data_IF_229192759464
#
_entry.id   IF_229192759464
#
_cell.length_a   1.000
_cell.length_b   1.000
_cell.length_c   1.000
_cell.angle_alpha   90.00
_cell.angle_beta   90.00
_cell.angle_gamma   90.00
#
_symmetry.space_group_name_H-M   'P 1'
#
loop_
_entity.id
_entity.type
_entity.pdbx_description
1 polymer ?
#
# COMPACT_ATOMS: atom_id res chain seq x y z
N UNK A 1 11.95 -46.38 -2.17
CA UNK A 1 12.86 -45.09 -1.77
C UNK A 1 13.32 -44.21 -2.91
N UNK A 2 13.00 -44.48 -3.99
CA UNK A 2 13.16 -43.43 -5.26
C UNK A 2 12.45 -42.02 -5.17
N UNK A 3 11.23 -42.04 -4.77
CA UNK A 3 10.28 -40.86 -4.69
C UNK A 3 11.17 -39.82 -4.03
N UNK A 4 11.76 -39.36 -3.08
CA UNK A 4 12.36 -38.44 -2.14
C UNK A 4 13.49 -37.93 -3.10
N UNK A 5 13.90 -38.21 -3.58
CA UNK A 5 15.65 -37.81 -4.21
C UNK A 5 15.08 -37.23 -5.40
N UNK A 6 13.92 -37.33 -6.29
CA UNK A 6 12.88 -36.51 -7.41
C UNK A 6 12.71 -35.33 -6.35
N UNK A 7 12.14 -35.10 -5.42
CA UNK A 7 11.45 -34.28 -4.47
C UNK A 7 12.60 -33.19 -4.08
N UNK A 8 13.70 -34.07 -3.54
CA UNK A 8 14.90 -33.01 -2.93
C UNK A 8 15.83 -32.15 -4.47
N UNK A 9 15.69 -32.54 -5.49
CA UNK A 9 16.57 -32.23 -6.95
C UNK A 9 15.61 -30.70 -7.19
N UNK A 10 13.92 -31.16 -7.19
CA UNK A 10 12.95 -30.46 -8.01
C UNK A 10 12.89 -29.36 -6.65
N UNK A 11 12.77 -29.15 -5.55
CA UNK A 11 13.02 -28.24 -4.26
C UNK A 11 14.78 -27.44 -4.35
N UNK A 12 15.73 -28.35 -4.94
CA UNK A 12 17.29 -27.55 -4.89
C UNK A 12 16.83 -26.54 -6.10
N UNK A 13 16.51 -27.13 -7.08
CA UNK A 13 16.41 -26.09 -8.39
C UNK A 13 15.62 -25.07 -8.17
N UNK A 14 14.13 -25.11 -7.56
CA UNK A 14 12.83 -24.03 -7.50
C UNK A 14 13.79 -22.67 -6.28
N UNK A 15 15.09 -23.47 -5.81
CA UNK A 15 16.16 -22.89 -4.56
C UNK A 15 16.80 -21.58 -5.29
N UNK A 16 16.93 -21.95 -6.37
CA UNK A 16 18.35 -20.82 -6.94
C UNK A 16 17.40 -20.13 -8.19
N UNK A 17 16.01 -20.28 -8.07
CA UNK A 17 15.72 -19.26 -8.76
C UNK A 17 15.08 -17.69 -8.11
N UNK A 18 15.18 -18.18 -6.49
CA UNK A 18 15.01 -16.74 -5.94
C UNK A 18 16.12 -16.00 -5.62
N UNK A 19 17.50 -16.75 -5.51
CA UNK A 19 18.89 -16.11 -5.43
C UNK A 19 18.98 -15.11 -6.40
N UNK A 20 18.89 -13.62 -6.43
CA UNK A 20 19.61 -12.96 -7.72
C UNK A 20 20.96 -12.87 -7.78
N UNK A 21 22.01 -13.40 -8.93
CA UNK A 21 23.16 -13.11 -9.42
C UNK A 21 23.72 -11.75 -8.56
N UNK A 22 24.88 -12.34 -7.84
CA UNK A 22 25.43 -11.25 -6.56
C UNK A 22 26.10 -9.51 -7.75
N UNK A 23 26.28 -10.12 -9.06
CA UNK A 23 26.94 -9.03 -10.00
C UNK A 23 25.96 -8.05 -10.13
N UNK A 24 24.56 -7.99 -9.95
CA UNK A 24 23.58 -7.46 -10.49
C UNK A 24 23.45 -6.20 -9.35
N UNK A 25 23.74 -6.59 -8.07
CA UNK A 25 23.71 -5.66 -6.70
C UNK A 25 24.60 -5.15 -7.22
N UNK A 26 26.00 -5.01 -7.63
CA UNK A 26 26.73 -3.87 -7.63
C UNK A 26 26.53 -2.52 -8.38
N UNK A 27 26.25 -2.96 -9.64
CA UNK A 27 25.66 -2.18 -10.49
C UNK A 27 24.06 -1.25 -10.32
N UNK A 28 23.93 -1.75 -9.40
CA UNK A 28 22.61 -0.91 -8.68
C UNK A 28 22.95 0.11 -8.02
N UNK A 29 23.92 -0.39 -6.94
CA UNK A 29 24.99 0.58 -5.94
C UNK A 29 25.63 1.78 -6.97
N UNK A 30 26.29 1.10 -7.35
CA UNK A 30 26.94 2.62 -8.44
C UNK A 30 26.24 3.38 -9.25
N UNK A 31 25.06 2.59 -9.92
CA UNK A 31 23.96 3.66 -10.50
C UNK A 31 22.96 4.57 -9.49
N UNK A 32 23.01 4.18 -8.08
CA UNK A 32 22.40 4.95 -6.85
C UNK A 32 23.29 6.06 -6.57
N UNK A 33 24.79 5.79 -6.13
CA UNK A 33 25.75 6.67 -5.58
C UNK A 33 26.06 8.07 -6.79
N UNK A 34 25.72 7.15 -7.71
CA UNK A 34 26.07 8.68 -9.16
C UNK A 34 24.62 9.50 -9.50
N UNK A 35 23.92 8.79 -8.77
CA UNK A 35 22.60 10.03 -8.70
C UNK A 35 22.59 10.99 -7.23
N UNK A 36 22.91 10.70 -6.50
CA UNK A 36 23.34 11.44 -5.36
C UNK A 36 23.83 12.32 -5.64
N UNK A 37 25.22 12.00 -5.74
CA UNK A 37 26.09 12.78 -6.34
C UNK A 37 25.58 14.29 -7.14
N UNK A 38 24.66 13.92 -8.15
CA UNK A 38 24.35 14.87 -9.34
C UNK A 38 22.96 15.82 -8.80
N UNK A 39 23.01 15.54 -7.91
CA UNK A 39 21.85 16.53 -6.79
C UNK A 39 21.93 17.80 -6.07
N UNK A 40 23.76 17.85 -5.96
CA UNK A 40 24.31 18.79 -5.07
C UNK A 40 24.93 20.20 -6.17
N UNK A 41 24.54 20.58 -6.97
CA UNK A 41 25.01 21.92 -7.43
C UNK A 41 24.18 22.49 -8.60
N UNK A 42 23.21 23.35 -7.19
CA UNK A 42 22.84 24.77 -8.20
C UNK A 42 22.22 25.45 -7.09
N UNK A 43 23.15 25.91 -6.70
CA UNK A 43 22.74 27.28 -5.89
C UNK A 43 23.44 28.68 -6.73
N UNK A 44 22.47 29.39 -7.50
CA UNK A 44 23.16 30.27 -8.17
C UNK A 44 22.54 31.38 -7.74
N UNK A 45 23.18 32.26 -6.51
CA UNK A 45 22.62 33.59 -6.15
C UNK A 45 22.72 34.65 -7.59
N UNK A 46 21.60 35.39 -7.61
CA UNK A 46 21.34 35.81 -8.57
C UNK A 46 20.94 37.59 -7.81
N UNK A 47 21.44 38.30 -6.70
CA UNK A 47 21.25 39.61 -6.59
C UNK A 47 21.30 40.67 -7.31
N UNK A 48 20.13 41.12 -7.97
CA UNK A 48 20.51 42.02 -8.84
C UNK A 48 19.52 43.40 -7.88
N UNK A 49 19.89 44.39 -7.67
CA UNK A 49 19.53 45.30 -6.64
C UNK A 49 18.54 46.42 -8.60
N UNK A 50 17.54 47.01 -8.18
CA UNK A 50 16.56 47.65 -8.47
C UNK A 50 15.84 48.37 -8.42
N UNK A 51 16.76 49.96 -7.77
CA UNK A 51 16.14 51.31 -7.63
C UNK A 51 15.35 52.03 -8.25
N UNK A 52 14.00 51.56 -8.02
CA UNK A 52 13.08 52.40 -9.03
C UNK A 52 11.85 52.51 -8.31
N UNK A 53 11.65 53.78 -7.95
CA UNK A 53 10.84 55.31 -7.96
C UNK A 53 9.16 54.24 -7.06
N UNK A 54 9.17 55.31 -6.19
CA UNK A 54 8.33 55.58 -5.38
C UNK A 54 6.68 56.19 -6.45
N UNK A 55 5.80 56.23 -6.37
CA UNK A 55 4.70 56.69 -7.07
C UNK A 55 3.57 56.07 -5.98
N UNK A 56 3.07 56.86 -5.03
CA UNK A 56 1.50 56.27 -4.44
C UNK A 56 0.63 56.65 -5.56
N UNK A 57 -0.37 55.42 -5.83
CA UNK A 57 -1.91 56.34 -5.39
C UNK A 57 -2.98 55.21 -4.92
N UNK A 58 -3.58 55.59 -3.99
CA UNK A 58 -4.59 54.82 -3.14
C UNK A 58 -5.27 53.82 -3.47
N UNK A 59 -5.62 52.59 -2.73
CA UNK A 59 -6.38 51.66 -2.69
C UNK A 59 -5.95 50.10 -1.91
N UNK A 60 -6.50 50.57 -0.33
CA UNK A 60 -7.32 50.01 0.32
C UNK A 60 -6.62 48.35 0.64
N UNK A 61 -5.91 48.15 1.53
CA UNK A 61 -5.61 46.76 2.47
C UNK A 61 -4.53 46.93 2.72
N UNK A 62 -4.09 47.37 4.27
CA UNK A 62 -2.57 47.78 5.04
C UNK A 62 -3.33 46.76 6.31
N UNK A 63 -2.57 45.46 7.15
CA UNK A 63 -1.73 44.91 7.55
C UNK A 63 -1.81 43.10 7.71
N UNK A 64 -0.54 43.17 8.35
CA UNK A 64 0.80 43.07 8.67
C UNK A 64 1.37 42.60 7.68
N UNK A 65 2.68 42.78 7.77
CA UNK A 65 3.91 42.13 7.28
C UNK A 65 4.67 42.19 8.56
N UNK A 66 5.17 40.76 9.05
CA UNK A 66 6.78 40.70 9.64
C UNK A 66 6.69 39.09 9.72
N UNK A 67 7.99 38.98 8.77
CA UNK A 67 8.72 37.85 8.36
C UNK A 67 9.63 38.19 9.97
N UNK A 68 10.05 36.89 10.54
CA UNK A 68 10.64 36.88 11.88
C UNK A 68 11.90 36.18 11.78
N UNK A 69 12.92 36.08 11.06
CA UNK A 69 14.03 35.02 11.27
C UNK A 69 14.70 35.61 12.18
N UNK A 70 14.54 35.38 13.34
CA UNK A 70 15.83 35.10 14.55
C UNK A 70 16.20 33.82 14.59
N UNK A 71 17.40 33.95 14.13
CA UNK A 71 18.30 32.78 14.66
C UNK A 71 19.15 33.49 16.04
N UNK A 72 19.53 32.86 17.12
CA UNK A 72 20.85 32.65 17.71
C UNK A 72 20.41 32.45 19.27
N UNK A 73 21.13 30.91 19.63
CA UNK A 73 21.13 31.02 21.19
C UNK A 73 19.95 30.33 22.15
N UNK A 74 20.47 29.22 22.42
CA UNK A 74 21.30 28.37 23.46
C UNK A 74 21.06 28.51 24.93
N UNK A 75 20.03 27.26 25.00
CA UNK A 75 19.90 26.92 26.52
C UNK A 75 19.73 25.13 26.40
N UNK A 76 21.22 24.01 26.68
CA UNK A 76 20.92 23.19 27.39
C UNK A 76 20.64 22.92 28.84
N UNK A 77 19.35 22.85 29.17
CA UNK A 77 19.65 22.55 30.61
C UNK A 77 19.80 21.19 30.87
N UNK A 78 20.73 21.19 31.50
CA UNK A 78 21.57 19.87 32.31
C UNK A 78 20.83 19.27 33.13
N UNK A 79 20.81 17.92 33.44
CA UNK A 79 19.98 16.58 33.90
C UNK A 79 20.28 17.28 35.57
N UNK A 80 18.88 16.27 36.11
CA UNK A 80 19.74 15.20 37.36
C UNK A 80 19.41 13.57 36.88
N UNK A 81 20.48 13.21 37.12
CA UNK A 81 20.27 11.52 37.20
C UNK A 81 18.74 11.23 37.99
N UNK A 82 17.81 10.24 37.35
CA UNK A 82 17.52 9.53 38.44
C UNK A 82 18.14 7.68 38.03
N UNK A 83 18.35 7.19 38.95
CA UNK A 83 18.93 6.25 39.09
C UNK A 83 17.99 5.18 38.39
N UNK A 84 19.25 3.84 37.87
CA UNK A 84 19.41 2.53 38.21
C UNK A 84 17.98 2.13 38.27
N UNK A 85 17.86 0.47 37.04
CA UNK A 85 16.47 -0.37 37.36
C UNK A 85 16.80 -0.95 35.86
N UNK A 86 18.13 -1.56 35.95
CA UNK A 86 17.54 -3.09 34.99
C UNK A 86 18.92 -3.81 34.70
N UNK A 87 18.87 -5.32 35.29
CA UNK A 87 17.73 -6.06 34.58
C UNK A 87 17.47 -6.88 35.92
N UNK A 88 16.39 -7.76 36.30
CA UNK A 88 16.10 -8.76 36.63
C UNK A 88 15.35 -9.71 35.42
N UNK A 89 15.69 -10.31 34.92
CA UNK A 89 15.37 -11.42 34.30
C UNK A 89 15.15 -12.59 35.34
N UNK A 90 13.53 -12.84 36.00
CA UNK A 90 13.18 -13.89 36.29
C UNK A 90 12.89 -14.71 35.24
N UNK A 91 14.28 -15.80 35.45
CA UNK A 91 13.63 -16.94 35.19
C UNK A 91 12.44 -17.92 35.37
N UNK A 92 11.23 -17.66 34.61
CA UNK A 92 9.93 -18.10 35.11
C UNK A 92 10.25 -19.63 34.52
N UNK A 93 10.58 -20.82 35.82
CA UNK A 93 10.42 -22.21 35.71
C UNK A 93 9.85 -22.36 34.16
N UNK A 94 10.20 -22.96 33.51
CA UNK A 94 9.48 -24.04 31.96
C UNK A 94 8.97 -24.97 33.04
N UNK A 95 7.59 -24.51 32.74
CA UNK A 95 6.64 -26.06 32.65
C UNK A 95 6.80 -26.37 31.30
N UNK A 96 6.58 -27.67 31.48
CA UNK A 96 7.07 -28.75 30.03
C UNK A 96 5.46 -28.43 29.47
N UNK A 97 5.58 -27.65 28.49
CA UNK A 97 4.10 -28.15 27.64
C UNK A 97 4.14 -29.58 27.26
N UNK A 98 3.59 -30.20 28.02
CA UNK A 98 2.20 -31.37 28.09
C UNK A 98 1.47 -30.93 27.63
N UNK A 99 1.41 -30.06 26.09
CA UNK A 99 0.15 -30.56 25.61
C UNK A 99 0.18 -32.09 24.89
N UNK A 100 -0.14 -32.95 25.74
CA UNK A 100 -0.82 -33.94 25.40
C UNK A 100 -1.86 -33.13 24.00
N UNK A 101 -1.23 -33.43 23.34
CA UNK A 101 -2.14 -33.19 22.07
C UNK A 101 -2.97 -34.31 22.09
N UNK A 102 -4.12 -34.95 22.98
CA UNK A 102 -5.26 -35.85 22.92
C UNK A 102 -5.60 -35.64 21.11
N UNK A 103 -5.48 -37.03 20.49
CA UNK A 103 -5.63 -36.97 19.09
C UNK A 103 -7.18 -37.45 19.66
N UNK A 104 -7.59 -36.28 19.67
CA UNK A 104 -9.40 -36.05 18.88
C UNK A 104 -9.49 -35.91 17.65
N UNK A 105 -9.57 -37.04 17.37
CA UNK A 105 -9.91 -37.95 15.70
C UNK A 105 -11.07 -36.41 15.01
N UNK A 106 -10.42 -36.01 13.95
CA UNK A 106 -10.98 -34.81 13.24
C UNK A 106 -11.91 -36.33 12.71
N UNK A 107 -13.17 -36.56 13.21
CA UNK A 107 -13.91 -37.22 12.33
C UNK A 107 -13.97 -36.03 11.36
N UNK A 108 -13.51 -36.21 9.96
CA UNK A 108 -13.58 -36.11 8.70
C UNK A 108 -14.68 -36.47 8.22
N UNK A 109 -16.26 -35.42 8.08
CA UNK A 109 -17.38 -36.37 7.43
C UNK A 109 -16.87 -36.47 6.35
N UNK A 110 -17.12 -37.85 6.03
CA UNK A 110 -17.00 -38.59 4.97
C UNK A 110 -18.10 -38.24 3.76
N UNK A 111 -17.68 -36.83 3.58
CA UNK A 111 -18.41 -36.25 2.32
C UNK A 111 -18.00 -37.14 0.73
N UNK A 112 -19.30 -38.28 1.38
CA UNK A 112 -19.56 -38.82 0.26
C UNK A 112 -20.31 -38.21 -1.27
N UNK A 113 -19.03 -37.42 -1.81
CA UNK A 113 -18.79 -37.23 -3.29
C UNK A 113 -19.09 -38.45 -4.24
N UNK A 114 -20.55 -38.79 -3.94
CA UNK A 114 -20.93 -39.69 -5.02
C UNK A 114 -21.28 -38.55 -6.65
N UNK A 115 -19.75 -38.96 -7.29
CA UNK A 115 -19.54 -38.24 -8.44
C UNK A 115 -20.26 -39.21 -9.40
N UNK A 116 -21.31 -38.24 -9.08
CA UNK A 116 -22.66 -38.31 -10.67
C UNK A 116 -22.21 -37.48 -11.67
N UNK A 117 -20.78 -37.85 -12.51
CA UNK A 117 -20.47 -37.25 -13.55
C UNK A 117 -21.16 -38.51 -14.82
N UNK A 118 -22.28 -37.59 -15.20
CA UNK A 118 -22.52 -37.78 -15.83
C UNK A 118 -21.77 -37.33 -17.10
N UNK A 119 -21.37 -37.56 -18.04
CA UNK A 119 -21.06 -36.39 -19.00
C UNK A 119 -22.28 -35.77 -19.36
N UNK A 120 -21.87 -34.78 -19.57
CA UNK A 120 -23.29 -33.86 -20.58
C UNK A 120 -22.80 -33.62 -21.90
N UNK A 121 -23.34 -34.51 -22.78
CA UNK A 121 -23.10 -34.80 -24.37
C UNK A 121 -23.67 -33.37 -24.80
N UNK A 122 -22.65 -32.46 -24.92
CA UNK A 122 -22.76 -30.80 -25.55
C UNK A 122 -23.04 -31.21 -26.75
N UNK A 123 -23.38 -32.16 -27.58
CA UNK A 123 -23.67 -32.21 -29.06
C UNK A 123 -25.47 -32.46 -29.24
N UNK A 124 -25.60 -32.73 -28.06
CA UNK A 124 -27.71 -32.96 -27.70
C UNK A 124 -28.18 -31.80 -27.11
N UNK A 125 -27.93 -30.76 -26.92
CA UNK A 125 -28.27 -29.25 -26.76
C UNK A 125 -28.95 -28.89 -27.82
N UNK A 126 -30.27 -28.43 -27.37
CA UNK A 126 -31.16 -27.67 -28.05
C UNK A 126 -30.34 -26.16 -28.37
N UNK A 127 -29.92 -25.93 -30.03
CA UNK A 127 -29.88 -24.98 -30.55
C UNK A 127 -30.89 -23.98 -30.41
N UNK A 128 -30.26 -22.83 -29.27
CA UNK A 128 -30.95 -22.02 -28.83
C UNK A 128 -30.44 -20.93 -30.09
N UNK A 129 -32.10 -20.40 -30.39
CA UNK A 129 -32.01 -19.21 -31.74
C UNK A 129 -30.82 -18.15 -31.16
N UNK A 130 -29.58 -18.31 -32.16
CA UNK A 130 -28.85 -17.36 -32.28
C UNK A 130 -29.51 -15.73 -32.37
N UNK A 131 -29.09 -15.19 -31.14
CA UNK A 131 -29.33 -13.93 -31.16
C UNK A 131 -28.23 -13.04 -31.69
N UNK A 132 -29.25 -12.56 -32.75
CA UNK A 132 -27.91 -11.59 -33.74
C UNK A 132 -27.61 -10.11 -33.15
N UNK A 133 -27.97 -10.13 -31.47
CA UNK A 133 -27.70 -8.56 -31.10
C UNK A 133 -26.45 -8.79 -30.04
N UNK A 134 -25.50 -9.18 -31.06
CA UNK A 134 -23.92 -8.77 -30.46
C UNK A 134 -22.88 -7.95 -30.73
N UNK A 135 -23.61 -7.05 -31.73
CA UNK A 135 -22.64 -5.78 -31.69
C UNK A 135 -22.39 -4.82 -30.11
N UNK A 136 -23.54 -4.49 -29.15
CA UNK A 136 -23.46 -3.50 -28.52
C UNK A 136 -22.79 -4.42 -26.93
N UNK A 137 -22.91 -5.46 -27.21
CA UNK A 137 -22.04 -6.34 -26.03
C UNK A 137 -21.00 -6.01 -25.96
N UNK A 138 -20.09 -6.71 -26.34
CA UNK A 138 -18.82 -6.77 -26.84
C UNK A 138 -17.92 -5.30 -26.69
N UNK A 139 -18.51 -4.36 -27.16
CA UNK A 139 -17.99 -2.78 -26.94
C UNK A 139 -18.02 -2.34 -25.90
N UNK A 140 -19.37 -2.64 -25.24
CA UNK A 140 -19.30 -2.30 -23.26
C UNK A 140 -18.74 -3.15 -22.64
N UNK A 141 -18.35 -4.49 -23.04
CA UNK A 141 -17.16 -5.25 -22.18
C UNK A 141 -15.58 -4.90 -22.45
N UNK A 142 -15.15 -4.52 -23.73
CA UNK A 142 -14.19 -4.07 -24.05
C UNK A 142 -13.76 -2.36 -23.31
N UNK A 143 -15.06 -1.79 -22.96
CA UNK A 143 -14.87 -0.15 -22.46
C UNK A 143 -14.63 -0.44 -20.85
N UNK A 144 -15.11 -1.64 -20.58
CA UNK A 144 -15.32 -1.56 -19.22
C UNK A 144 -13.63 -2.45 -18.62
N UNK A 145 -13.43 -3.45 -19.59
CA UNK A 145 -11.96 -3.48 -19.50
C UNK A 145 -11.16 -2.91 -19.38
N UNK A 146 -11.04 -1.63 -20.49
CA UNK A 146 -10.05 -0.48 -20.27
C UNK A 146 -9.87 0.39 -19.18
N UNK A 147 -11.68 0.16 -18.65
CA UNK A 147 -11.71 1.23 -17.53
C UNK A 147 -11.40 0.48 -16.40
N UNK A 148 -11.11 -0.42 -16.26
CA UNK A 148 -10.54 -1.44 -15.15
C UNK A 148 -9.36 -1.58 -14.93
N UNK A 149 -8.64 -1.75 -16.22
CA UNK A 149 -7.10 -1.62 -16.31
C UNK A 149 -6.71 -0.11 -15.81
N UNK A 150 -7.24 1.06 -15.91
CA UNK A 150 -7.23 2.04 -15.79
C UNK A 150 -6.94 2.36 -14.58
N UNK A 151 -8.53 2.07 -13.77
CA UNK A 151 -8.53 1.82 -12.71
C UNK A 151 -7.36 1.72 -11.43
N UNK A 152 -6.74 0.14 -12.07
CA UNK A 152 -5.92 -0.77 -11.21
C UNK A 152 -4.30 -0.05 -11.29
N UNK A 153 -4.02 0.49 -13.00
CA UNK A 153 -2.94 1.72 -12.83
C UNK A 153 -3.03 2.53 -11.78
N UNK A 154 -4.02 3.48 -11.82
CA UNK A 154 -4.01 4.80 -10.14
C UNK A 154 -3.50 4.06 -9.19
N UNK A 155 -4.63 2.64 -8.80
CA UNK A 155 -4.22 2.46 -7.45
C UNK A 155 -2.54 1.49 -7.66
N UNK A 156 -2.54 0.72 -8.11
CA UNK A 156 -1.09 0.66 -7.86
C UNK A 156 0.08 1.18 -7.67
N UNK A 157 0.06 2.81 -8.48
CA UNK A 157 0.59 3.91 -8.13
C UNK A 157 0.88 4.47 -6.96
N UNK A 158 -0.55 4.46 -6.51
CA UNK A 158 -1.03 5.47 -5.37
C UNK A 158 -0.23 4.37 -4.39
N UNK A 159 -0.63 3.09 -3.77
CA UNK A 159 0.18 1.99 -3.12
C UNK A 159 1.85 2.21 -3.46
N UNK A 160 2.69 2.26 -4.61
CA UNK A 160 3.92 2.40 -5.11
C UNK A 160 4.45 3.98 -4.14
N UNK A 161 4.10 4.73 -4.59
CA UNK A 161 4.11 6.00 -3.75
C UNK A 161 4.06 6.36 -2.41
N UNK A 162 2.91 5.39 -1.58
CA UNK A 162 2.97 5.43 0.02
C UNK A 162 4.20 4.42 0.10
N UNK A 163 4.01 3.08 -0.46
CA UNK A 163 5.79 2.62 0.68
C UNK A 163 6.84 2.76 -0.21
N UNK A 164 6.81 4.10 -0.43
CA UNK A 164 8.48 4.97 -1.11
C UNK A 164 8.07 5.90 -0.20
N UNK A 165 7.41 5.85 0.48
CA UNK A 165 7.36 6.93 2.06
C UNK A 165 6.39 8.51 1.38
N UNK A 166 6.30 8.32 0.14
CA UNK A 166 5.58 9.80 -0.65
C UNK A 166 4.02 9.60 -0.34
N UNK A 167 3.22 9.38 0.97
CA UNK A 167 1.89 9.09 0.95
C UNK A 167 1.00 10.78 1.08
N UNK A 168 2.00 11.53 0.68
CA UNK A 168 1.04 12.99 0.56
C UNK A 168 0.40 12.64 -0.93
N UNK A 169 1.33 12.09 -2.35
CA UNK A 169 1.22 11.74 -3.25
C UNK A 169 0.36 10.83 -3.63
N UNK A 170 0.14 9.24 -2.80
CA UNK A 170 -0.77 8.26 -2.38
C UNK A 170 -1.68 8.72 -2.43
N UNK A 171 -1.78 9.91 -1.49
CA UNK A 171 -3.48 10.33 -1.63
C UNK A 171 -3.57 11.37 -2.62
N UNK A 172 -3.28 11.96 -3.13
CA UNK A 172 -3.27 13.00 -4.15
C UNK A 172 -4.25 11.58 -5.50
N UNK A 173 -3.33 10.68 -6.00
CA UNK A 173 -3.33 9.68 -6.80
C UNK A 173 -4.91 9.12 -6.35
N UNK A 174 -5.27 8.34 -4.60
CA UNK A 174 -6.51 7.74 -4.76
C UNK A 174 -7.74 9.18 -4.75
N UNK A 175 -7.53 10.13 -4.84
CA UNK A 175 -8.30 11.52 -5.14
C UNK A 175 -8.46 11.72 -6.17
N UNK A 176 -7.53 11.45 -7.38
CA UNK A 176 -7.98 11.54 -8.74
C UNK A 176 -8.65 10.24 -9.17
N UNK A 177 -8.53 8.77 -8.73
CA UNK A 177 -9.32 7.88 -8.92
C UNK A 177 -10.76 8.34 -8.50
N UNK A 178 -10.48 8.38 -7.45
CA UNK A 178 -12.57 9.08 -7.01
C UNK A 178 -13.16 10.18 -8.01
N UNK A 179 -12.14 10.69 -8.70
CA UNK A 179 -12.92 11.85 -9.63
C UNK A 179 -13.16 11.05 -10.77
N UNK A 180 -12.26 10.68 -11.29
CA UNK A 180 -12.38 9.81 -12.75
C UNK A 180 -13.24 8.77 -12.53
N UNK A 181 -13.54 8.03 -11.88
CA UNK A 181 -13.96 6.65 -11.08
C UNK A 181 -15.38 6.69 -9.96
N UNK A 182 -16.18 7.74 -10.26
CA UNK A 182 -16.93 7.93 -8.89
C UNK A 182 -17.51 6.17 -8.39
N UNK A 183 -18.14 5.94 -9.56
CA UNK A 183 -18.76 4.49 -9.24
C UNK A 183 -17.51 3.56 -9.61
N UNK A 184 -16.51 3.44 -9.87
CA UNK A 184 -15.41 2.80 -10.20
C UNK A 184 -15.40 0.92 -9.71
N UNK A 185 -15.46 0.33 -10.13
CA UNK A 185 -15.32 -0.82 -9.84
C UNK A 185 -14.59 -1.45 -8.24
N UNK A 186 -13.02 -0.19 -8.76
CA UNK A 186 -11.61 -0.75 -7.44
C UNK A 186 -12.32 0.80 -6.45
N UNK A 187 -13.40 1.26 -5.89
CA UNK A 187 -14.09 1.78 -5.05
C UNK A 187 -13.63 1.21 -3.90
N UNK A 188 -13.82 -0.18 -3.36
CA UNK A 188 -13.16 -0.42 -1.96
C UNK A 188 -11.57 -0.62 -2.12
N UNK A 189 -11.00 -0.63 -3.12
CA UNK A 189 -9.56 -0.57 -3.12
C UNK A 189 -8.89 0.78 -2.72
N UNK A 190 -9.74 1.41 -3.87
CA UNK A 190 -9.11 3.13 -3.29
C UNK A 190 -9.63 3.54 -2.08
N UNK A 191 -10.68 3.31 -1.60
CA UNK A 191 -10.96 3.72 0.16
C UNK A 191 -10.04 3.43 0.93
N UNK A 192 -9.59 1.95 0.61
CA UNK A 192 -8.67 1.59 1.79
C UNK A 192 -7.04 1.64 1.40
N UNK A 193 -6.68 2.67 0.28
CA UNK A 193 -5.30 3.46 0.22
C UNK A 193 -5.90 3.91 0.51
N UNK A 194 -6.43 4.98 0.26
CA UNK A 194 -6.91 6.32 0.97
C UNK A 194 -6.73 6.21 2.66
N UNK A 195 -7.43 4.93 3.36
CA UNK A 195 -6.93 5.30 4.68
C UNK A 195 -5.88 4.72 5.23
N UNK A 196 -5.05 4.09 4.10
CA UNK A 196 -3.62 3.67 4.68
C UNK A 196 -2.66 4.99 4.29
N UNK A 197 -2.99 5.93 3.23
CA UNK A 197 -2.20 6.98 3.00
C UNK A 197 -2.22 8.12 4.39
N UNK A 198 -3.42 8.28 4.42
CA UNK A 198 -3.74 9.23 5.76
C UNK A 198 -2.81 9.07 6.82
N UNK A 199 -3.17 7.32 7.29
CA UNK A 199 -2.29 6.91 8.46
C UNK A 199 -0.85 7.19 8.51
N UNK A 200 -0.39 6.84 7.21
CA UNK A 200 0.96 6.98 6.66
C UNK A 200 1.64 8.35 7.49
N UNK A 201 0.56 9.48 6.91
CA UNK A 201 1.07 11.14 6.61
C UNK A 201 0.41 11.26 8.53
N UNK A 202 0.30 10.54 9.46
CA UNK A 202 0.06 10.78 10.92
C UNK A 202 -1.59 11.14 10.99
N UNK A 203 -2.11 11.90 9.86
CA UNK A 203 -3.62 12.08 9.81
C UNK A 203 -4.66 11.14 10.24
N UNK A 204 -4.66 10.99 12.05
CA UNK A 204 -4.95 9.28 12.42
C UNK A 204 -6.93 9.75 12.61
N UNK A 205 -7.29 10.98 12.92
CA UNK A 205 -8.98 11.28 13.12
C UNK A 205 -9.06 10.96 11.85
N UNK A 206 -8.86 11.97 10.82
CA UNK A 206 -9.14 11.84 9.27
C UNK A 206 -9.41 9.90 8.64
N UNK A 207 -8.31 9.32 9.25
CA UNK A 207 -8.19 7.73 8.54
C UNK A 207 -9.18 7.35 9.49
N UNK A 208 -9.75 7.50 10.67
CA UNK A 208 -10.53 6.68 11.45
C UNK A 208 -11.76 7.12 11.07
N UNK A 209 -12.22 8.32 10.69
CA UNK A 209 -12.94 8.28 10.23
C UNK A 209 -13.74 7.28 8.94
N UNK A 210 -12.78 7.91 7.85
CA UNK A 210 -12.72 6.98 6.90
C UNK A 210 -12.57 5.20 7.11
N UNK A 211 -12.13 4.91 8.29
CA UNK A 211 -12.40 3.79 8.85
C UNK A 211 -13.84 2.88 8.79
N UNK A 212 -14.73 3.78 9.67
CA UNK A 212 -15.56 3.70 10.07
C UNK A 212 -16.88 3.44 8.77
N UNK A 213 -16.42 4.68 7.82
CA UNK A 213 -17.43 4.89 6.28
C UNK A 213 -17.15 3.63 5.62
N UNK A 214 -15.78 2.66 5.75
CA UNK A 214 -15.50 1.67 5.03
C UNK A 214 -16.11 0.34 5.57
N UNK A 215 -15.80 0.25 6.95
CA UNK A 215 -16.93 -0.64 7.73
C UNK A 215 -18.31 -0.34 7.25
N UNK A 216 -19.01 0.61 7.06
CA UNK A 216 -20.35 0.73 6.74
C UNK A 216 -20.93 0.83 5.23
N UNK A 217 -19.79 1.11 4.52
CA UNK A 217 -20.03 0.91 3.25
C UNK A 217 -19.56 -0.42 2.24
N UNK A 218 -18.84 -1.54 2.99
CA UNK A 218 -17.79 -2.32 2.27
C UNK A 218 -18.32 -3.50 3.52
N UNK A 219 -19.66 -4.05 3.95
CA UNK A 219 -19.32 -4.65 4.87
C UNK A 219 -19.07 -5.86 4.54
N UNK A 220 -18.92 -6.13 3.43
CA UNK A 220 -18.38 -7.78 2.69
C UNK A 220 -17.08 -7.97 1.98
N UNK A 221 -16.55 -6.96 2.35
CA UNK A 221 -15.43 -6.62 1.41
C UNK A 221 -13.89 -7.57 2.61
N UNK A 222 -13.31 -8.29 1.42
CA UNK A 222 -12.11 -9.06 2.20
C UNK A 222 -10.93 -8.06 2.99
N UNK A 223 -11.14 -6.54 2.34
CA UNK A 223 -9.94 -5.74 2.93
C UNK A 223 -10.50 -5.08 4.56
N UNK A 224 -11.70 -5.30 5.07
CA UNK A 224 -11.81 -5.22 6.15
C UNK A 224 -10.95 -5.20 7.53
N UNK A 225 -10.30 -6.51 7.81
CA UNK A 225 -9.06 -6.71 8.38
C UNK A 225 -8.03 -5.55 8.59
N UNK A 226 -7.58 -5.99 7.08
CA UNK A 226 -6.15 -4.99 6.15
C UNK A 226 -6.73 -3.47 6.80
N UNK A 227 -7.64 -2.68 6.70
CA UNK A 227 -8.23 -1.15 7.12
C UNK A 227 -8.45 -1.16 8.59
N UNK A 228 -8.50 -2.27 9.47
CA UNK A 228 -8.94 -2.07 10.68
C UNK A 228 -7.00 -2.09 11.16
N UNK A 229 -6.14 -2.94 10.72
CA UNK A 229 -4.89 -2.43 10.81
C UNK A 229 -4.30 -1.27 10.45
N UNK A 230 -4.74 -0.39 9.51
CA UNK A 230 -3.77 0.36 9.34
C UNK A 230 -3.19 1.18 9.43
N UNK A 231 -3.39 1.58 10.84
CA UNK A 231 -2.98 2.59 11.49
C UNK A 231 -2.08 2.22 12.68
N UNK A 232 -1.82 0.80 12.56
CA UNK A 232 -0.81 0.29 13.88
C UNK A 232 0.51 0.33 13.39
N UNK A 233 0.84 1.31 12.78
CA UNK A 233 2.28 1.64 12.14
C UNK A 233 2.88 2.64 12.91
N UNK A 234 3.83 3.13 13.46
CA UNK A 234 4.68 4.34 13.80
C UNK A 234 5.35 4.94 11.84
N UNK A 235 5.01 6.46 12.38
CA UNK A 235 5.41 6.94 10.95
C UNK A 235 6.58 6.56 10.62
#
# INVERSE_FOLDING_TARGET
MSSSKETDAFLREARTWDEPPDERGSELRELVDRRIAAASTSTAKSATASTFGLRVAAGVGLACVAFVVVALRGSTPTAPAVSDASPSIAAGPTAPLTNARAAQAIQEPELQIEQSERPIDVRNLPNAPRATTSGTTFKRAEAIDGSLEIEARILREARAARLAGEAARSLSLVTEHATRFPNGALAPERDAERISALCALGRREQAQKHIADFELRWTSSPLLERVRASCRGTP
#
